data_IF_977167371683
#
_entry.id   IF_977167371683
#
_cell.length_a   1.000
_cell.length_b   1.000
_cell.length_c   1.000
_cell.angle_alpha   90.00
_cell.angle_beta   90.00
_cell.angle_gamma   90.00
#
_symmetry.space_group_name_H-M   'P 1'
#
loop_
_entity.id
_entity.type
_entity.pdbx_description
1 polymer ?
#
# COMPACT_ATOMS: atom_id res chain seq x y z
N UNK A 1 0.97 -22.03 -5.03
CA UNK A 1 0.08 -21.77 -5.89
C UNK A 1 -0.46 -20.25 -5.75
N UNK A 2 -0.25 -19.56 -6.85
CA UNK A 2 -0.70 -17.87 -6.97
C UNK A 2 -1.56 -17.62 -6.44
N UNK A 3 -1.52 -16.15 -5.49
CA UNK A 3 -2.43 -15.77 -4.52
C UNK A 3 -4.00 -15.29 -5.40
N UNK A 4 -4.68 -15.16 -5.07
CA UNK A 4 -6.16 -14.71 -5.45
C UNK A 4 -6.18 -13.06 -5.40
N UNK A 5 -5.55 -12.19 -6.27
CA UNK A 5 -5.71 -10.89 -5.92
C UNK A 5 -7.13 -10.64 -5.53
N UNK A 6 -7.87 -9.28 -5.15
CA UNK A 6 -8.96 -9.18 -4.92
C UNK A 6 -9.07 -7.89 -4.37
N UNK A 7 -9.33 -6.84 -5.22
CA UNK A 7 -9.95 -4.94 -5.13
C UNK A 7 -10.54 -5.07 -3.71
N UNK A 8 -9.90 -4.41 -3.19
CA UNK A 8 -10.71 -3.78 -1.68
C UNK A 8 -11.82 -3.27 -1.22
N UNK A 9 -12.58 -3.03 -3.01
CA UNK A 9 -14.15 -2.48 -3.27
C UNK A 9 -14.62 -3.96 -3.26
N UNK A 10 -14.19 -4.49 -3.54
CA UNK A 10 -14.87 -5.82 -3.28
C UNK A 10 -15.10 -7.14 -1.99
N UNK A 11 -14.46 -6.41 -1.34
CA UNK A 11 -14.36 -6.88 -0.01
C UNK A 11 -15.69 -6.43 0.73
N UNK A 12 -15.83 -7.81 1.84
CA UNK A 12 -17.33 -7.31 2.71
C UNK A 12 -16.47 -6.65 3.59
N UNK A 13 -17.71 -5.46 4.64
CA UNK A 13 -17.08 -5.29 5.01
C UNK A 13 -16.84 -5.18 6.75
N UNK A 14 -16.61 -6.64 7.14
CA UNK A 14 -16.27 -7.03 8.22
C UNK A 14 -14.56 -7.35 7.74
N UNK A 15 -14.38 -7.72 6.47
CA UNK A 15 -12.92 -8.09 6.36
C UNK A 15 -12.36 -6.83 5.80
N UNK A 16 -12.99 -5.30 5.17
CA UNK A 16 -12.23 -4.24 5.68
C UNK A 16 -12.14 -3.84 6.83
N UNK A 17 -12.99 -3.97 7.37
CA UNK A 17 -12.73 -3.51 9.16
C UNK A 17 -11.45 -4.42 9.44
N UNK A 18 -11.00 -5.41 8.97
CA UNK A 18 -10.39 -6.37 9.67
C UNK A 18 -8.55 -6.04 9.17
N UNK A 19 -8.97 -5.42 7.98
CA UNK A 19 -7.71 -5.05 7.01
C UNK A 19 -7.40 -3.78 7.43
N UNK A 20 -8.22 -3.05 7.61
CA UNK A 20 -7.83 -1.45 8.53
C UNK A 20 -7.46 -1.49 9.77
N UNK A 21 -7.28 -2.48 10.59
CA UNK A 21 -7.56 -2.53 11.74
C UNK A 21 -5.92 -2.90 11.84
N UNK A 22 -5.38 -4.06 11.27
CA UNK A 22 -4.33 -4.46 10.71
C UNK A 22 -3.54 -4.09 10.36
N UNK A 23 -3.68 -3.37 9.65
CA UNK A 23 -2.74 -2.10 8.84
C UNK A 23 -2.45 -1.36 10.00
N UNK A 24 -3.50 -0.55 10.41
CA UNK A 24 -3.44 0.61 10.93
C UNK A 24 -2.43 0.09 12.53
N UNK A 25 -2.56 -0.84 12.71
CA UNK A 25 -2.16 -1.64 13.92
C UNK A 25 -0.18 -1.56 13.74
N UNK A 26 -0.27 -2.31 12.25
CA UNK A 26 1.01 -2.39 11.93
C UNK A 26 1.97 -0.97 11.55
N UNK A 27 1.43 -0.23 11.09
CA UNK A 27 1.90 1.15 10.78
C UNK A 27 1.94 2.45 11.74
N UNK A 28 1.66 1.86 12.90
CA UNK A 28 1.00 2.87 14.14
C UNK A 28 1.98 2.72 15.32
N UNK A 29 2.63 0.90 14.97
CA UNK A 29 3.79 0.83 15.97
C UNK A 29 4.62 1.86 15.85
N UNK A 30 5.39 2.01 16.85
CA UNK A 30 7.10 2.34 16.06
C UNK A 30 8.07 1.66 15.82
N UNK A 31 7.21 -0.04 15.87
CA UNK A 31 8.49 -0.71 15.15
C UNK A 31 9.47 -0.20 14.04
N UNK A 32 10.43 -0.77 14.09
CA UNK A 32 10.81 -0.44 12.98
C UNK A 32 10.44 -0.79 11.69
N UNK A 33 10.37 0.30 10.31
CA UNK A 33 9.91 -0.51 9.42
C UNK A 33 10.39 -1.64 8.50
N UNK A 34 9.85 -2.83 7.97
CA UNK A 34 11.14 -3.50 7.76
C UNK A 34 10.51 -3.60 6.49
N UNK A 35 11.91 -3.64 5.60
CA UNK A 35 11.86 -3.62 3.78
C UNK A 35 12.66 -4.71 3.37
N UNK A 36 12.12 -5.30 2.53
CA UNK A 36 12.58 -6.80 2.35
C UNK A 36 13.51 -5.98 1.14
N UNK A 37 15.06 -7.05 1.13
CA UNK A 37 15.82 -6.32 0.28
C UNK A 37 15.49 -6.55 -1.05
N UNK A 38 14.85 -7.12 -1.78
CA UNK A 38 14.04 -7.05 -3.33
C UNK A 38 13.34 -5.68 -2.99
N UNK A 39 12.23 -5.51 -2.07
CA UNK A 39 11.88 -4.12 -1.68
C UNK A 39 13.07 -2.75 -2.35
N UNK A 40 14.01 -3.20 -1.74
CA UNK A 40 15.09 -1.85 -1.22
C UNK A 40 15.87 -1.99 -3.00
N UNK A 41 15.47 -3.20 -3.53
CA UNK A 41 16.51 -3.08 -4.88
C UNK A 41 15.64 -2.46 -6.13
N UNK A 42 14.20 -2.93 -6.26
CA UNK A 42 13.00 -2.24 -6.48
C UNK A 42 13.43 -0.91 -6.12
N UNK A 43 13.20 -0.02 -5.07
CA UNK A 43 13.32 1.65 -4.99
C UNK A 43 14.12 2.08 -5.31
N UNK A 44 15.70 1.38 -5.85
CA UNK A 44 16.89 1.99 -6.31
C UNK A 44 16.52 2.33 -7.86
N UNK A 45 15.85 1.16 -8.07
CA UNK A 45 16.03 0.65 -9.99
C UNK A 45 14.89 1.78 -9.97
N UNK A 46 13.55 2.42 -9.29
CA UNK A 46 12.69 3.24 -10.17
C UNK A 46 12.78 4.58 -9.30
N UNK A 47 13.73 4.64 -8.90
CA UNK A 47 14.23 5.71 -7.87
C UNK A 47 13.21 6.99 -6.83
N UNK A 48 12.59 5.34 -6.35
CA UNK A 48 11.86 5.73 -5.07
C UNK A 48 12.92 5.76 -4.00
N UNK A 49 12.81 6.91 -2.47
CA UNK A 49 13.36 7.15 -2.08
C UNK A 49 13.08 7.13 -0.64
N UNK A 50 13.74 6.32 0.48
CA UNK A 50 13.29 5.58 1.78
C UNK A 50 12.37 7.24 2.05
N UNK A 51 12.42 8.53 2.11
CA UNK A 51 11.85 9.47 2.32
C UNK A 51 10.32 8.94 2.20
N UNK A 52 9.73 9.30 0.74
CA UNK A 52 9.01 8.31 0.28
C UNK A 52 8.09 7.17 0.96
N UNK A 53 8.77 6.79 1.18
CA UNK A 53 8.44 5.96 1.99
C UNK A 53 7.50 6.15 3.38
N UNK A 54 8.58 6.29 4.37
CA UNK A 54 8.10 6.88 5.59
C UNK A 54 7.37 8.17 5.65
N UNK A 55 7.15 8.86 4.67
CA UNK A 55 6.45 9.97 4.27
C UNK A 55 4.94 9.51 4.36
N UNK A 56 4.75 8.22 3.46
CA UNK A 56 3.27 8.03 2.89
C UNK A 56 2.81 7.35 4.56
N UNK A 57 3.78 6.51 5.04
CA UNK A 57 3.17 5.77 6.18
C UNK A 57 2.83 6.80 7.57
N UNK A 58 4.00 7.65 7.33
CA UNK A 58 3.69 8.69 8.65
C UNK A 58 2.32 9.39 8.24
N UNK A 59 2.11 9.95 7.01
CA UNK A 59 0.60 10.94 6.94
C UNK A 59 -0.31 10.31 6.63
N UNK A 60 -0.30 8.94 6.85
CA UNK A 60 -1.46 7.87 5.85
C UNK A 60 -2.00 8.20 5.23
N UNK A 61 -1.49 9.54 4.03
CA UNK A 61 -2.53 9.74 3.05
C UNK A 61 -2.30 8.65 1.74
N UNK A 62 -3.01 7.71 1.90
CA UNK A 62 -3.08 6.31 0.74
C UNK A 62 -4.34 6.20 0.81
N UNK A 63 -4.67 5.17 -0.11
CA UNK A 63 -6.05 3.92 0.29
C UNK A 63 -5.66 2.87 -0.04
N UNK A 64 -6.28 1.79 0.30
CA UNK A 64 -6.65 0.76 -0.09
C UNK A 64 -6.50 -0.09 -1.38
N UNK A 65 -5.65 -0.39 -2.60
CA UNK A 65 -5.68 -0.92 -3.24
C UNK A 65 -6.66 -2.60 -3.61
N UNK A 66 -5.92 -3.09 -3.28
CA UNK A 66 -6.06 -4.79 -3.18
C UNK A 66 -5.42 -5.55 -2.15
N UNK A 67 -6.14 -6.74 -1.98
CA UNK A 67 -5.45 -7.86 -1.31
C UNK A 67 -5.28 -8.61 -1.59
N UNK A 68 -3.90 -9.89 -1.37
CA UNK A 68 -3.51 -11.15 -2.05
C UNK A 68 -3.31 -12.04 -0.95
N UNK A 69 -4.12 -12.77 -1.11
CA UNK A 69 -4.17 -13.88 -0.21
C UNK A 69 -2.80 -15.46 -0.22
N UNK A 70 -1.53 -15.75 0.06
CA UNK A 70 -1.09 -16.53 -0.38
C UNK A 70 -1.01 -17.50 0.59
N UNK A 71 -1.40 -18.90 1.12
CA UNK A 71 -1.64 -19.77 1.91
C UNK A 71 -1.73 -18.78 2.96
N UNK A 72 -1.09 -18.64 4.43
CA UNK A 72 -1.43 -18.05 5.42
C UNK A 72 -0.86 -16.82 5.59
N UNK A 73 -0.14 -16.28 4.21
CA UNK A 73 0.12 -14.92 4.25
C UNK A 73 -1.12 -14.11 3.33
N UNK A 74 -1.25 -12.86 4.23
CA UNK A 74 -2.20 -11.86 3.45
C UNK A 74 -1.32 -10.69 3.16
N UNK A 75 -1.38 -10.29 1.99
CA UNK A 75 -0.46 -8.93 1.30
C UNK A 75 -1.64 -7.85 0.83
N UNK A 76 -1.36 -6.51 1.17
CA UNK A 76 -2.34 -5.50 0.92
C UNK A 76 -1.32 -4.29 0.27
N UNK A 77 -1.61 -4.03 -0.33
CA UNK A 77 -1.03 -3.28 -1.61
C UNK A 77 -1.91 -1.74 -1.41
N UNK A 78 -1.09 -0.95 -1.32
CA UNK A 78 -1.66 1.07 -0.77
C UNK A 78 -0.88 1.24 -1.93
N UNK A 79 -1.71 2.70 -1.94
CA UNK A 79 -1.31 3.60 -3.49
C UNK A 79 -1.33 4.93 -2.78
N UNK A 80 -0.63 6.07 -2.77
CA UNK A 80 -0.35 7.37 -2.21
C UNK A 80 -1.47 8.40 -2.84
N UNK A 81 -2.46 8.55 -2.15
CA UNK A 81 -3.45 9.66 -2.61
C UNK A 81 -2.92 10.50 -3.39
N UNK A 82 -1.35 11.55 -2.99
CA UNK A 82 -0.91 12.48 -3.84
C UNK A 82 0.12 12.01 -4.59
N UNK A 83 0.66 12.29 -6.02
CA UNK A 83 1.57 11.97 -6.29
C UNK A 83 3.19 11.99 -5.44
N UNK A 84 3.77 11.18 -6.01
CA UNK A 84 5.37 11.77 -5.36
C UNK A 84 6.57 12.25 -6.35
N UNK A 85 5.93 12.10 -7.81
CA UNK A 85 6.58 12.95 -8.97
C UNK A 85 6.02 12.98 -10.12
N UNK A 86 5.85 13.53 -10.93
CA UNK A 86 5.19 13.63 -12.52
C UNK A 86 3.36 12.64 -12.34
N UNK A 87 2.87 13.45 -11.33
CA UNK A 87 1.50 12.09 -11.62
C UNK A 87 1.30 10.54 -11.21
N UNK A 88 3.13 10.68 -11.03
CA UNK A 88 3.35 9.13 -10.44
C UNK A 88 2.86 8.86 -8.72
N UNK A 89 2.20 7.60 -8.29
CA UNK A 89 1.84 7.67 -7.32
C UNK A 89 2.53 6.52 -6.70
N UNK A 90 2.67 6.51 -5.33
CA UNK A 90 3.77 5.43 -4.95
C UNK A 90 2.94 4.56 -4.34
N UNK A 91 3.16 3.15 -4.93
CA UNK A 91 2.34 2.09 -4.35
C UNK A 91 3.31 1.17 -3.65
N UNK A 92 2.87 0.54 -2.52
CA UNK A 92 3.44 -0.42 -1.37
C UNK A 92 2.69 -1.65 -1.04
N UNK A 93 3.34 -2.75 -1.49
CA UNK A 93 3.09 -3.69 -1.00
C UNK A 93 3.24 -4.22 -0.07
N UNK A 94 2.44 -4.40 1.35
CA UNK A 94 2.95 -5.07 2.83
C UNK A 94 2.32 -6.34 3.26
N UNK A 95 2.93 -7.21 3.03
CA UNK A 95 2.54 -8.42 4.39
C UNK A 95 2.54 -8.13 5.39
N UNK A 96 0.90 -8.45 5.91
CA UNK A 96 0.61 -8.44 6.88
C UNK A 96 0.63 -9.46 8.03
N UNK A 97 1.39 -10.40 7.62
CA UNK A 97 1.41 -11.33 8.60
C UNK A 97 2.71 -11.09 9.22
N UNK A 98 4.09 -10.74 8.61
CA UNK A 98 5.47 -10.42 9.22
C UNK A 98 5.66 -9.33 9.09
N UNK A 99 5.21 -8.41 8.58
CA UNK A 99 5.35 -6.63 9.01
C UNK A 99 5.96 -6.26 8.07
N UNK A 100 6.23 -6.81 6.91
CA UNK A 100 7.15 -6.53 5.91
C UNK A 100 6.75 -5.64 4.78
N UNK A 101 7.47 -4.59 4.38
CA UNK A 101 7.14 -4.14 2.93
C UNK A 101 8.17 -4.78 2.05
N UNK A 102 6.72 -5.30 0.91
CA UNK A 102 7.48 -6.75 0.02
C UNK A 102 7.95 -6.10 -1.02
N UNK A 103 7.04 -5.34 -1.76
CA UNK A 103 7.81 -4.10 -2.73
C UNK A 103 7.19 -2.91 -2.90
N UNK A 104 7.83 -2.13 -3.62
CA UNK A 104 7.50 -0.58 -3.63
C UNK A 104 7.50 -0.31 -4.73
N UNK A 105 6.70 0.25 -5.69
CA UNK A 105 6.50 0.88 -7.26
C UNK A 105 5.74 2.47 -7.56
N UNK A 106 6.02 2.89 -8.51
CA UNK A 106 5.44 3.86 -8.96
C UNK A 106 4.41 3.67 -9.98
N UNK A 107 3.17 4.19 -9.79
CA UNK A 107 2.34 4.40 -11.09
C UNK A 107 1.17 5.23 -11.48
N UNK A 108 1.03 4.97 -12.59
CA UNK A 108 0.16 6.46 -12.53
C UNK A 108 -1.32 5.68 -12.27
N UNK A 109 -2.39 6.87 -11.95
CA UNK A 109 -3.60 6.32 -11.71
C UNK A 109 -4.26 6.06 -12.76
N UNK A 110 -5.46 5.14 -12.53
CA UNK A 110 -6.57 4.93 -13.89
C UNK A 110 -7.39 6.00 -13.18
N UNK A 111 -7.91 6.33 -14.12
CA UNK A 111 -9.59 7.61 -13.65
C UNK A 111 -10.10 7.05 -12.66
N UNK A 112 -10.28 5.76 -12.64
CA UNK A 112 -11.32 5.53 -11.28
C UNK A 112 -10.68 5.25 -9.96
N UNK A 113 -9.23 4.83 -10.35
CA UNK A 113 -8.32 5.32 -9.04
C UNK A 113 -7.97 7.04 -8.57
N UNK A 114 -8.13 7.76 -9.33
CA UNK A 114 -8.19 9.02 -9.68
C UNK A 114 -8.88 8.94 -8.81
N UNK A 115 -10.68 8.86 -9.11
CA UNK A 115 -11.62 9.38 -8.42
C UNK A 115 -11.70 9.01 -6.95
N UNK A 116 -11.21 7.94 -6.94
CA UNK A 116 -11.56 7.00 -5.12
C UNK A 116 -10.21 7.97 -4.71
N UNK A 117 -9.25 8.57 -4.99
CA UNK A 117 -7.89 9.17 -4.37
C UNK A 117 -8.51 10.72 -3.79
N UNK A 118 -9.21 11.04 -4.50
CA UNK A 118 -9.70 12.15 -4.76
C UNK A 118 -11.01 12.55 -3.93
N UNK A 119 -11.86 11.61 -3.49
CA UNK A 119 -13.10 11.25 -2.72
C UNK A 119 -13.13 12.25 -2.08
N UNK A 120 -12.47 12.43 -0.99
CA UNK A 120 -12.48 13.79 0.17
C UNK A 120 -12.62 15.04 0.00
N UNK A 121 -11.64 15.50 -1.46
CA UNK A 121 -11.66 16.63 -1.94
C UNK A 121 -12.90 16.99 -2.60
N UNK A 122 -13.55 16.56 -2.79
CA UNK A 122 -14.81 16.83 -3.96
C UNK A 122 -16.16 17.46 -2.91
N UNK A 123 -16.11 17.01 -1.48
CA UNK A 123 -17.18 17.58 -0.43
C UNK A 123 -16.97 18.57 -0.68
#
# INVERSE_FOLDING_TARGET
>A
MEGKRVRYEELKEEEKINIEKQLKRHLDNNTKLKISVHAIQRMGERGIRFKHVKNLIKTKDYFIDSITKEGINTRVSIISNSPVRNKLHLKLVLCLTNYIIVTAMVKKLSKEEEYNSNEYERI
#
